data_IF_288399185947
#
_entry.id   IF_288399185947
#
_cell.length_a   1.000
_cell.length_b   1.000
_cell.length_c   1.000
_cell.angle_alpha   90.00
_cell.angle_beta   90.00
_cell.angle_gamma   90.00
#
_symmetry.space_group_name_H-M   'P 1'
#
loop_
_entity.id
_entity.type
_entity.pdbx_description
1 polymer ?
#
# COMPACT_ATOMS: atom_id res chain seq x y z
N UNK A 1 14.42 -17.65 14.41
CA UNK A 1 14.18 -16.51 14.00
C UNK A 1 12.78 -16.21 12.87
N UNK A 2 11.45 -16.80 13.07
CA UNK A 2 10.90 -16.98 11.53
C UNK A 2 9.87 -16.27 12.58
N UNK A 3 9.37 -14.70 12.31
CA UNK A 3 8.63 -14.21 11.95
C UNK A 3 7.64 -14.45 11.49
N UNK A 4 6.45 -15.10 11.91
CA UNK A 4 5.67 -15.44 11.08
C UNK A 4 4.70 -13.84 10.87
N UNK A 5 4.81 -13.52 9.59
CA UNK A 5 4.04 -12.45 8.85
C UNK A 5 2.77 -13.12 8.63
N UNK A 6 2.21 -12.77 9.54
CA UNK A 6 0.43 -13.20 8.94
C UNK A 6 0.24 -12.88 8.51
N UNK A 7 -0.22 -14.47 7.28
CA UNK A 7 -0.40 -14.59 5.40
C UNK A 7 -1.47 -13.76 5.20
N UNK A 8 -2.58 -12.98 6.00
CA UNK A 8 -3.83 -12.15 5.16
C UNK A 8 -2.95 -10.59 5.45
N UNK A 9 -1.81 -10.08 6.61
CA UNK A 9 -1.32 -9.13 6.14
C UNK A 9 -0.90 -8.55 4.73
N UNK A 10 -0.99 -7.65 4.69
CA UNK A 10 -0.65 -6.84 3.52
C UNK A 10 0.89 -6.31 3.58
N UNK A 11 1.89 -7.15 3.25
CA UNK A 11 3.28 -6.43 3.13
C UNK A 11 3.47 -5.44 3.08
N UNK A 12 4.46 -4.21 3.77
CA UNK A 12 4.60 -3.06 3.67
C UNK A 12 5.27 -2.64 2.31
N UNK A 13 6.27 -3.60 1.71
CA UNK A 13 6.61 -3.04 0.76
C UNK A 13 5.59 -3.13 -0.41
N UNK A 14 4.70 -4.03 -0.49
CA UNK A 14 3.38 -4.00 -1.54
C UNK A 14 2.56 -2.69 -1.45
N UNK A 15 2.17 -2.49 -0.03
CA UNK A 15 1.91 -0.79 0.30
C UNK A 15 2.44 0.12 -0.11
N UNK A 16 4.06 0.26 0.06
CA UNK A 16 5.11 0.90 -0.54
C UNK A 16 4.77 1.52 -1.77
N UNK A 17 5.25 0.10 -2.72
CA UNK A 17 5.48 0.16 -3.79
C UNK A 17 3.50 0.89 -4.45
N UNK A 18 3.00 -0.05 -4.45
CA UNK A 18 1.47 1.03 -4.97
C UNK A 18 0.77 2.54 -4.45
N UNK A 19 1.90 2.62 -3.31
CA UNK A 19 1.78 4.58 -3.04
C UNK A 19 2.34 4.94 -4.08
N UNK A 20 3.82 4.59 -3.97
CA UNK A 20 4.75 5.16 -5.22
C UNK A 20 4.37 5.13 -6.19
N UNK A 21 3.03 4.14 -7.07
CA UNK A 21 2.87 4.29 -8.30
C UNK A 21 1.61 5.61 -8.16
N UNK A 22 1.19 5.27 -7.09
CA UNK A 22 0.11 6.45 -7.01
C UNK A 22 0.75 7.77 -7.05
N UNK A 23 1.23 7.97 -6.23
CA UNK A 23 1.84 9.46 -5.99
C UNK A 23 2.67 9.96 -7.16
N UNK A 24 3.57 8.73 -7.53
CA UNK A 24 4.07 9.19 -9.42
C UNK A 24 3.05 9.74 -10.56
N UNK A 25 2.05 9.03 -10.60
CA UNK A 25 0.65 8.87 -11.81
C UNK A 25 0.41 10.32 -11.19
N UNK A 26 0.46 10.81 -10.14
CA UNK A 26 -0.62 12.21 -9.43
C UNK A 26 0.50 13.08 -9.40
N UNK A 27 1.93 13.26 -10.41
CA UNK A 27 2.69 14.16 -10.23
C UNK A 27 3.38 14.53 -8.71
N UNK A 28 3.57 13.11 -8.27
CA UNK A 28 4.22 13.92 -6.85
C UNK A 28 4.46 15.15 -5.68
N UNK A 29 2.72 15.09 -5.21
CA UNK A 29 2.54 16.10 -4.53
C UNK A 29 3.16 15.93 -3.78
N UNK A 30 3.44 17.42 -3.15
CA UNK A 30 4.12 17.35 -1.92
C UNK A 30 3.12 17.66 -0.59
N UNK A 31 3.45 16.47 0.39
CA UNK A 31 2.77 16.94 1.63
C UNK A 31 1.42 15.56 1.06
N UNK A 32 1.32 15.08 0.48
CA UNK A 32 0.33 14.17 0.12
C UNK A 32 0.18 12.64 0.67
N UNK A 33 1.42 12.42 0.75
CA UNK A 33 2.47 10.82 0.70
C UNK A 33 1.99 10.13 1.65
N UNK A 34 1.33 10.77 2.71
CA UNK A 34 0.46 9.63 4.13
C UNK A 34 -0.81 9.31 3.69
N UNK A 35 -1.62 10.34 2.75
CA UNK A 35 -2.74 9.58 1.87
C UNK A 35 -2.78 8.94 0.60
N UNK A 36 -1.71 9.09 -0.39
CA UNK A 36 -1.21 7.69 -1.13
C UNK A 36 -0.74 6.43 -0.62
N UNK A 37 -0.15 6.44 0.81
CA UNK A 37 -0.08 5.41 1.69
C UNK A 37 -1.32 4.61 2.09
N UNK A 38 -2.20 5.60 2.75
CA UNK A 38 -4.04 4.96 3.25
C UNK A 38 -4.54 4.51 2.22
N UNK A 39 -4.64 5.44 0.78
CA UNK A 39 -5.38 5.07 -0.15
C UNK A 39 -4.56 3.52 -0.78
N UNK A 40 -3.26 3.04 -1.07
CA UNK A 40 -2.38 2.14 -1.49
C UNK A 40 -2.81 1.14 -0.08
N UNK A 41 -2.81 0.93 0.83
CA UNK A 41 -3.33 0.02 1.90
C UNK A 41 -4.71 -0.30 1.82
N UNK A 42 -5.50 0.74 1.27
CA UNK A 42 -6.91 0.39 1.31
C UNK A 42 -7.26 -0.38 -0.07
N UNK A 43 -7.02 0.09 -1.27
CA UNK A 43 -6.83 -0.66 -2.58
C UNK A 43 -6.29 -2.07 -2.46
N UNK A 44 -5.17 -2.48 -2.09
CA UNK A 44 -4.64 -3.85 -1.76
C UNK A 44 -5.90 -4.39 -0.80
N UNK A 45 -6.12 -3.81 0.06
CA UNK A 45 -6.83 -4.67 1.04
C UNK A 45 -8.41 -5.18 0.58
N UNK A 46 -8.74 -4.27 -0.10
CA UNK A 46 -9.67 -4.24 -1.15
C UNK A 46 -9.70 -5.52 -2.47
N UNK A 47 -8.54 -5.58 -2.80
CA UNK A 47 -7.99 -6.26 -3.62
C UNK A 47 -7.88 -7.70 -3.22
N UNK A 48 -7.66 -7.69 -1.72
CA UNK A 48 -7.36 -9.22 -1.16
C UNK A 48 -8.68 -10.04 -0.34
N UNK A 49 -9.80 -9.29 -0.17
CA UNK A 49 -10.90 -9.24 0.01
C UNK A 49 -11.89 -9.60 -0.91
N UNK A 50 -11.53 -9.41 -2.30
CA UNK A 50 -12.27 -9.72 -3.65
C UNK A 50 -11.78 -11.11 -4.17
N UNK A 51 -10.67 -11.73 -3.85
CA UNK A 51 -10.61 -12.88 -4.35
C UNK A 51 -10.70 -14.19 -2.87
#
# INVERSE_FOLDING_TARGET
MEDKSAPDAIPFEQIRERAYELWERNHRPEGFEIEFWLLAERELRKERSRK
#
